data_IF_030126640206
#
_entry.id   IF_030126640206
#
_cell.length_a   1.000
_cell.length_b   1.000
_cell.length_c   1.000
_cell.angle_alpha   90.00
_cell.angle_beta   90.00
_cell.angle_gamma   90.00
#
_symmetry.space_group_name_H-M   'P 1'
#
loop_
_entity.id
_entity.type
_entity.pdbx_description
1 polymer ?
#
# COMPACT_ATOMS: atom_id res chain seq x y z
N UNK A 1 -1.89 -2.66 5.12
CA UNK A 1 -1.52 -2.84 6.05
C UNK A 1 -0.63 -4.02 6.21
N UNK A 2 0.51 -3.97 6.30
CA UNK A 2 1.44 -4.97 6.75
C UNK A 2 2.48 -4.79 8.13
N UNK A 3 2.86 -5.76 8.46
CA UNK A 3 3.40 -5.70 9.84
C UNK A 3 5.49 -5.29 9.40
N UNK A 4 5.49 -6.01 8.24
CA UNK A 4 7.10 -5.38 7.81
C UNK A 4 6.81 -4.11 7.38
N UNK A 5 7.76 -3.48 8.26
CA UNK A 5 8.01 -2.20 7.98
C UNK A 5 8.80 -1.86 6.32
N UNK A 6 10.16 -2.47 6.53
CA UNK A 6 10.99 -2.32 4.81
C UNK A 6 9.99 -3.18 3.81
N UNK A 7 8.79 -3.75 3.70
CA UNK A 7 8.13 -3.35 2.98
C UNK A 7 7.35 -2.84 2.58
N UNK A 8 6.73 -1.80 3.39
CA UNK A 8 5.44 -1.10 3.59
C UNK A 8 6.62 0.20 3.06
N UNK A 9 7.87 0.53 3.40
CA UNK A 9 8.67 1.88 2.79
C UNK A 9 9.14 1.56 1.22
N UNK A 10 9.18 0.42 1.03
CA UNK A 10 9.58 0.07 -0.87
C UNK A 10 8.03 0.36 -1.27
N UNK A 11 6.78 0.03 -1.10
CA UNK A 11 5.48 -0.32 -1.80
C UNK A 11 5.24 1.62 -1.26
N UNK A 12 5.80 2.29 -0.20
CA UNK A 12 5.08 3.90 -0.67
C UNK A 12 6.30 4.66 -1.59
N UNK A 13 7.26 3.79 -1.99
CA UNK A 13 7.96 4.48 -3.23
C UNK A 13 7.82 3.81 -4.42
N UNK A 14 6.72 3.04 -4.57
CA UNK A 14 6.17 2.51 -5.79
C UNK A 14 7.11 1.38 -6.22
N UNK A 15 7.71 0.48 -4.86
CA UNK A 15 8.59 -0.39 -5.40
C UNK A 15 7.82 -1.98 -5.42
N UNK A 16 7.18 -2.56 -6.10
CA UNK A 16 6.62 -3.86 -5.91
C UNK A 16 7.52 -4.93 -6.55
N UNK A 17 7.16 -5.82 -5.95
CA UNK A 17 8.33 -7.34 -5.60
C UNK A 17 7.75 -8.44 -6.36
N UNK A 18 6.64 -8.29 -7.14
CA UNK A 18 6.28 -9.37 -7.81
C UNK A 18 6.08 -8.90 -9.43
N UNK A 19 5.98 -9.84 -10.14
CA UNK A 19 6.37 -9.17 -11.77
C UNK A 19 4.79 -9.29 -12.46
N UNK A 20 3.44 -8.77 -11.88
CA UNK A 20 2.69 -8.35 -12.55
C UNK A 20 2.42 -7.65 -13.97
N UNK A 21 2.13 -8.01 -15.05
CA UNK A 21 2.17 -6.61 -15.98
C UNK A 21 1.30 -6.08 -15.35
N UNK A 22 1.40 -4.55 -15.47
CA UNK A 22 0.88 -3.14 -15.11
C UNK A 22 1.15 -2.73 -13.91
N UNK A 23 0.91 -3.62 -12.68
CA UNK A 23 0.65 -3.46 -11.39
C UNK A 23 1.30 -2.33 -10.79
N UNK A 24 2.48 -1.76 -11.36
CA UNK A 24 3.72 -1.35 -11.04
C UNK A 24 3.64 -0.07 -10.99
N UNK A 25 2.66 0.71 -12.94
CA UNK A 25 1.97 1.69 -12.45
C UNK A 25 0.82 1.94 -12.09
N UNK A 26 0.12 1.04 -11.90
CA UNK A 26 -1.46 1.36 -10.93
C UNK A 26 -0.77 1.38 -9.86
N UNK A 27 0.14 1.09 -8.89
CA UNK A 27 0.21 1.27 -7.48
C UNK A 27 0.84 2.46 -7.45
N UNK A 28 1.55 2.97 -8.60
CA UNK A 28 2.45 4.61 -8.51
C UNK A 28 1.31 5.32 -9.13
N UNK A 29 0.38 5.61 -9.87
CA UNK A 29 -1.12 6.60 -10.16
C UNK A 29 -1.62 6.56 -9.11
N UNK A 30 -2.04 5.23 -8.36
CA UNK A 30 -2.74 5.74 -6.83
C UNK A 30 -2.17 6.21 -6.04
N UNK A 31 -0.71 6.01 -5.69
CA UNK A 31 0.14 6.88 -4.71
C UNK A 31 0.33 8.24 -5.22
N UNK A 32 0.30 8.55 -6.29
CA UNK A 32 0.38 10.42 -6.78
C UNK A 32 -0.96 10.40 -6.76
N UNK A 33 -1.77 10.01 -6.43
CA UNK A 33 -3.17 11.01 -6.45
C UNK A 33 -3.67 10.58 -4.86
N UNK A 34 -2.79 10.24 -4.03
CA UNK A 34 -3.00 9.71 -2.67
C UNK A 34 -4.86 9.13 -2.44
N UNK A 35 -4.67 7.75 -3.40
CA UNK A 35 -6.11 7.33 -3.41
C UNK A 35 -5.46 5.86 -2.51
N UNK A 36 -4.20 5.55 -2.22
CA UNK A 36 -3.51 4.35 -1.52
C UNK A 36 -2.44 4.38 -1.11
N UNK A 37 -2.69 4.01 -0.02
CA UNK A 37 -1.48 4.51 1.62
C UNK A 37 -1.28 2.87 2.11
N UNK A 38 0.07 2.94 1.88
CA UNK A 38 0.73 2.19 2.92
C UNK A 38 0.74 2.16 4.23
N UNK A 39 0.78 1.26 5.66
CA UNK A 39 0.75 1.33 6.71
C UNK A 39 1.37 0.30 7.87
N UNK A 40 2.37 0.15 8.55
CA UNK A 40 2.68 -0.87 9.57
C UNK A 40 1.41 -0.61 11.08
N UNK A 41 0.70 0.32 11.07
CA UNK A 41 0.02 1.19 12.36
C UNK A 41 -1.60 0.55 11.61
N UNK A 42 -1.56 -0.90 12.45
CA UNK A 42 -2.97 -1.68 12.32
C UNK A 42 -4.34 -0.69 12.94
N UNK A 43 -3.90 0.57 14.17
CA UNK A 43 -4.99 1.28 14.70
C UNK A 43 -5.82 2.04 13.58
N UNK A 44 -4.81 2.86 12.81
CA UNK A 44 -4.72 3.99 11.85
C UNK A 44 -5.47 3.09 10.69
N UNK A 45 -5.39 1.59 10.48
CA UNK A 45 -5.55 1.33 9.00
C UNK A 45 -7.39 0.69 9.75
N UNK A 46 -7.60 0.45 10.63
CA UNK A 46 -9.06 0.06 11.07
C UNK A 46 -9.75 0.77 11.30
N UNK A 47 -9.33 2.28 11.85
CA UNK A 47 -9.88 3.44 11.91
C UNK A 47 -10.11 4.04 10.37
N UNK A 48 -9.65 4.19 9.98
CA UNK A 48 -9.74 4.07 8.28
C UNK A 48 -10.83 3.63 7.47
N UNK A 49 -10.84 2.33 7.59
CA UNK A 49 -11.56 1.67 7.03
C UNK A 49 -13.47 1.21 7.32
N UNK A 50 -14.11 1.92 6.17
CA UNK A 50 -15.87 1.05 6.34
C UNK A 50 -15.61 -0.12 6.25
N UNK A 51 -14.48 -1.15 5.01
CA UNK A 51 -14.80 -2.22 4.78
C UNK A 51 -13.25 -2.80 4.99
N UNK A 52 -12.91 -3.95 5.76
CA UNK A 52 -11.75 -4.49 5.89
C UNK A 52 -11.01 -6.00 5.32
N UNK A 53 -10.59 -5.73 4.43
CA UNK A 53 -10.43 -6.99 3.35
C UNK A 53 -9.12 -7.59 4.51
N UNK A 54 -9.26 -9.05 4.98
CA UNK A 54 -8.12 -10.22 5.48
C UNK A 54 -6.87 -10.56 4.93
#
# INVERSE_FOLDING_TARGET
MDIDQAKIDQLRQGQVHIYEPGLANLVRDNLDHERLHFTTDERLAVEHAEVLFI
#
